data_IF_758288392829
#
_entry.id   IF_758288392829
#
_cell.length_a   1.000
_cell.length_b   1.000
_cell.length_c   1.000
_cell.angle_alpha   90.00
_cell.angle_beta   90.00
_cell.angle_gamma   90.00
#
_symmetry.space_group_name_H-M   'P 1'
#
loop_
_entity.id
_entity.type
_entity.pdbx_description
1 polymer ?
#
# COMPACT_ATOMS: atom_id res chain seq x y z
N UNK A 1 -3.91 5.46 15.43
CA UNK A 1 -3.19 3.77 15.74
C UNK A 1 -2.19 3.84 16.32
N UNK A 2 -1.64 2.91 16.68
CA UNK A 2 0.00 2.39 17.11
C UNK A 2 0.89 2.25 16.44
N UNK A 3 1.33 3.58 15.50
CA UNK A 3 1.97 3.74 14.32
C UNK A 3 3.43 2.53 13.87
N UNK A 4 3.87 2.08 15.49
CA UNK A 4 5.38 1.46 15.70
C UNK A 4 4.85 -0.20 14.59
N UNK A 5 3.11 -0.51 15.83
CA UNK A 5 2.59 -1.46 15.65
C UNK A 5 2.08 -2.22 14.02
N UNK A 6 1.41 -1.20 13.67
CA UNK A 6 0.69 -0.93 12.36
C UNK A 6 1.82 -0.92 10.76
N UNK A 7 2.48 -0.06 11.00
CA UNK A 7 4.06 -0.38 10.27
C UNK A 7 4.33 -1.52 10.22
N UNK A 8 4.93 -1.97 10.91
CA UNK A 8 5.89 -3.53 11.52
C UNK A 8 4.77 -4.59 10.96
N UNK A 9 3.18 -4.54 11.60
CA UNK A 9 2.58 -5.48 10.78
C UNK A 9 2.23 -5.29 9.37
N UNK A 10 2.35 -4.37 8.71
CA UNK A 10 1.93 -4.36 7.20
C UNK A 10 2.91 -4.50 6.24
N UNK A 11 4.68 -4.58 6.97
CA UNK A 11 5.87 -4.85 6.34
C UNK A 11 5.90 -6.43 6.53
N UNK A 12 5.73 -6.92 7.57
CA UNK A 12 5.29 -8.41 8.01
C UNK A 12 4.69 -8.76 7.05
N UNK A 13 3.45 -8.73 6.62
CA UNK A 13 2.81 -9.02 5.96
C UNK A 13 3.01 -8.73 4.49
N UNK A 14 2.97 -7.69 4.23
CA UNK A 14 3.85 -7.58 2.45
C UNK A 14 4.71 -7.86 1.89
N UNK A 15 6.09 -8.85 2.86
CA UNK A 15 7.56 -8.81 2.81
C UNK A 15 7.30 -10.21 2.68
N UNK A 16 6.13 -11.01 3.10
CA UNK A 16 5.89 -12.32 3.27
C UNK A 16 6.07 -13.19 1.97
N UNK A 17 6.49 -14.26 1.07
CA UNK A 17 6.64 -14.33 0.36
C UNK A 17 6.67 -13.51 -0.91
N UNK A 18 7.36 -12.50 -0.76
CA UNK A 18 7.69 -11.22 -1.54
C UNK A 18 6.16 -10.81 -2.07
N UNK A 19 5.48 -10.44 -1.18
CA UNK A 19 4.74 -10.16 -1.12
C UNK A 19 3.27 -10.87 -2.51
N UNK A 20 3.47 -12.12 -2.83
CA UNK A 20 2.70 -13.14 -3.22
C UNK A 20 1.17 -13.46 -2.86
N UNK A 21 1.20 -13.47 -1.78
CA UNK A 21 -0.30 -13.44 -0.95
C UNK A 21 -1.65 -12.31 -1.29
N UNK A 22 -2.59 -12.70 -2.01
CA UNK A 22 -3.87 -11.93 -2.30
C UNK A 22 -4.02 -10.97 -1.37
N UNK A 23 -3.87 -11.49 0.17
CA UNK A 23 -4.41 -10.46 1.43
C UNK A 23 -3.21 -9.97 1.71
N UNK A 24 -2.01 -9.66 1.07
CA UNK A 24 -1.09 -9.22 1.54
C UNK A 24 -1.74 -7.29 1.08
N UNK A 25 -1.59 -6.53 1.72
CA UNK A 25 -1.53 -4.97 1.73
C UNK A 25 -0.96 -4.29 0.58
N UNK A 26 -2.05 -3.81 -0.44
CA UNK A 26 -1.51 -3.07 -1.72
C UNK A 26 -1.90 -1.91 -1.75
N UNK A 27 -2.20 -1.36 -0.41
CA UNK A 27 -2.53 0.56 -0.23
C UNK A 27 -1.95 0.89 1.35
N UNK A 28 -1.21 1.91 1.51
CA UNK A 28 -2.23 1.98 2.87
C UNK A 28 -2.34 3.73 2.80
N UNK A 29 -3.65 4.27 3.48
CA UNK A 29 -4.34 5.26 3.55
C UNK A 29 -3.91 5.86 4.79
N UNK A 30 -3.25 7.35 4.90
CA UNK A 30 -2.71 7.59 6.30
C UNK A 30 -2.95 8.91 6.26
N UNK A 31 -3.83 8.95 7.61
CA UNK A 31 -4.46 10.76 8.08
C UNK A 31 -3.00 11.35 8.25
N UNK A 32 -3.36 12.81 7.59
CA UNK A 32 -2.26 13.91 7.09
C UNK A 32 -1.62 14.05 8.86
N UNK A 33 -2.65 13.78 9.86
CA UNK A 33 -1.41 14.50 11.16
C UNK A 33 -0.80 13.17 11.88
N UNK A 34 -0.16 11.87 11.01
CA UNK A 34 0.32 11.17 11.46
C UNK A 34 1.32 10.76 10.01
N UNK A 35 1.26 11.42 8.72
CA UNK A 35 1.33 10.77 7.40
C UNK A 35 3.28 10.60 7.83
N UNK A 36 3.83 12.00 8.13
CA UNK A 36 5.46 12.08 8.36
C UNK A 36 5.87 10.88 9.28
N UNK A 37 5.16 11.09 10.42
CA UNK A 37 5.14 9.59 11.25
C UNK A 37 5.21 8.10 10.75
N UNK A 38 4.50 7.78 9.99
CA UNK A 38 4.38 6.72 8.89
C UNK A 38 5.41 6.27 8.56
N UNK A 39 5.82 7.40 7.45
CA UNK A 39 6.44 7.02 6.06
C UNK A 39 7.95 7.37 7.00
N UNK A 40 8.45 7.91 8.19
CA UNK A 40 9.58 7.39 9.01
C UNK A 40 9.86 6.23 9.34
N UNK A 41 8.64 5.69 10.63
CA UNK A 41 8.85 4.33 10.73
C UNK A 41 8.87 3.24 9.42
N UNK A 42 8.30 3.66 8.41
CA UNK A 42 8.45 2.67 7.08
C UNK A 42 10.30 2.80 6.65
N UNK A 43 10.65 3.94 6.53
CA UNK A 43 12.33 4.04 6.48
C UNK A 43 13.18 3.86 7.22
N UNK A 44 12.75 3.68 8.67
CA UNK A 44 13.48 3.09 10.02
C UNK A 44 13.65 1.57 9.80
N UNK A 45 12.35 1.03 9.19
CA UNK A 45 12.25 -0.08 9.15
C UNK A 45 12.96 -0.91 7.94
N UNK A 46 13.45 -0.18 6.18
CA UNK A 46 14.48 -0.95 5.60
C UNK A 46 12.92 -0.61 4.48
N UNK A 47 12.18 0.42 4.56
CA UNK A 47 11.97 0.25 3.34
C UNK A 47 12.07 1.87 2.59
N UNK A 48 12.07 1.61 1.16
CA UNK A 48 12.25 3.08 0.64
C UNK A 48 11.21 3.72 -0.08
N UNK A 49 10.83 4.92 0.26
CA UNK A 49 10.08 5.82 -0.35
C UNK A 49 10.72 6.61 -1.64
N UNK A 50 10.05 6.24 -2.52
CA UNK A 50 10.03 6.49 -3.94
C UNK A 50 10.65 8.15 -3.80
N UNK A 51 11.10 8.57 -4.92
CA UNK A 51 10.69 10.21 -5.03
C UNK A 51 10.26 10.30 -6.16
N UNK A 52 9.37 11.56 -6.70
CA UNK A 52 8.80 11.62 -7.89
C UNK A 52 9.40 11.01 -9.06
N UNK A 53 10.47 11.19 -9.50
CA UNK A 53 11.00 10.09 -10.25
C UNK A 53 11.54 9.09 -10.61
N UNK A 54 11.63 8.17 -9.51
CA UNK A 54 11.39 6.99 -8.95
C UNK A 54 9.82 6.71 -9.33
N UNK A 55 9.14 7.54 -8.68
CA UNK A 55 7.75 6.70 -8.42
C UNK A 55 7.36 6.60 -9.77
N UNK A 56 7.39 7.28 -10.96
CA UNK A 56 7.42 7.38 -12.19
C UNK A 56 8.09 6.11 -12.84
N UNK A 57 8.92 5.94 -12.70
CA UNK A 57 9.81 4.84 -13.27
C UNK A 57 9.42 3.51 -12.86
N UNK A 58 9.11 3.15 -11.61
CA UNK A 58 8.45 1.94 -10.73
C UNK A 58 6.98 1.82 -11.34
N UNK A 59 6.14 3.29 -11.62
CA UNK A 59 4.99 3.46 -11.74
C UNK A 59 4.75 2.06 -13.29
N UNK A 60 5.77 2.73 -14.28
CA UNK A 60 5.67 1.61 -15.49
C UNK A 60 6.04 0.95 -15.27
N UNK A 61 6.53 -0.36 -14.35
CA UNK A 61 6.49 -1.40 -14.46
C UNK A 61 5.27 -2.42 -13.82
N UNK A 62 4.45 -1.81 -13.20
CA UNK A 62 3.58 -2.16 -12.73
C UNK A 62 2.41 -3.10 -13.61
N UNK A 63 2.16 -2.20 -14.46
CA UNK A 63 1.11 -2.41 -15.42
C UNK A 63 1.95 -2.20 -17.37
N UNK A 64 1.82 -3.19 -17.85
CA UNK A 64 2.37 -3.30 -19.69
C UNK A 64 1.50 -4.16 -19.94
N UNK A 65 0.80 -3.39 -21.08
CA UNK A 65 -0.41 -3.69 -21.87
C UNK A 65 -1.82 -3.82 -21.50
N UNK A 66 -1.86 -3.09 -20.27
CA UNK A 66 -3.62 -3.12 -19.63
C UNK A 66 -3.16 -4.51 -18.10
N UNK A 67 -2.05 -4.95 -18.51
CA UNK A 67 -1.98 -6.18 -17.27
C UNK A 67 -1.12 -6.52 -16.52
N UNK A 68 -1.08 -6.52 -15.62
CA UNK A 68 0.06 -6.81 -14.60
C UNK A 68 1.45 -7.79 -15.23
N UNK A 69 2.62 -6.77 -14.39
CA UNK A 69 3.89 -7.52 -15.32
C UNK A 69 3.99 -8.67 -14.39
N UNK A 70 4.17 -9.87 -15.03
CA UNK A 70 4.43 -10.55 -14.63
C UNK A 70 6.05 -10.71 -14.09
N UNK A 71 6.95 -9.95 -14.64
CA UNK A 71 8.13 -9.63 -14.50
C UNK A 71 8.52 -9.01 -12.51
N UNK A 72 7.28 -8.52 -11.90
CA UNK A 72 8.08 -7.94 -11.03
C UNK A 72 7.26 -8.93 -9.81
N UNK A 73 6.13 -9.81 -9.96
CA UNK A 73 5.65 -10.94 -9.34
C UNK A 73 6.14 -11.66 -8.25
N UNK A 74 6.50 -11.73 -7.56
CA UNK A 74 7.30 -12.31 -6.50
C UNK A 74 8.52 -12.13 -6.50
N UNK A 75 9.12 -10.81 -7.23
CA UNK A 75 10.84 -10.35 -7.07
C UNK A 75 10.66 -9.86 -5.92
N UNK A 76 11.70 -9.66 -5.28
CA UNK A 76 12.24 -8.42 -4.33
C UNK A 76 12.44 -6.83 -4.78
N UNK A 77 12.00 -6.27 -3.90
CA UNK A 77 11.96 -4.53 -3.57
C UNK A 77 12.99 -4.11 -4.68
N UNK A 78 14.21 -4.97 -4.61
CA UNK A 78 15.88 -4.26 -5.06
C UNK A 78 15.72 -4.77 -6.39
N UNK A 79 15.15 -5.90 -7.24
CA UNK A 79 14.77 -6.70 -8.35
C UNK A 79 14.19 -5.40 -8.96
N UNK A 80 12.86 -5.19 -8.35
CA UNK A 80 11.98 -4.15 -9.24
C UNK A 80 12.65 -2.87 -9.59
N UNK A 81 13.08 -2.26 -8.07
CA UNK A 81 14.01 -1.21 -8.45
C UNK A 81 14.70 -1.26 -9.91
N UNK A 82 15.43 -1.89 -9.85
CA UNK A 82 16.58 -2.49 -11.61
C UNK A 82 15.92 -2.51 -12.03
N UNK A 83 15.26 -3.16 -12.37
CA UNK A 83 14.39 -3.31 -13.83
C UNK A 83 13.28 -2.31 -13.92
N UNK A 84 13.31 -0.64 -12.86
CA UNK A 84 12.79 0.40 -13.37
C UNK A 84 13.92 1.40 -13.45
N UNK A 85 14.91 0.78 -13.60
CA UNK A 85 16.17 2.11 -13.34
C UNK A 85 16.21 2.86 -12.23
N UNK A 86 16.15 2.12 -10.87
CA UNK A 86 16.12 3.11 -10.10
C UNK A 86 17.25 2.05 -8.99
N UNK A 87 17.71 3.16 -8.30
CA UNK A 87 19.23 2.37 -7.30
C UNK A 87 18.38 2.66 -5.87
N UNK A 88 18.01 1.46 -5.60
CA UNK A 88 17.81 1.23 -3.75
C UNK A 88 18.72 0.13 -2.96
N UNK A 89 18.96 0.24 -2.15
CA UNK A 89 19.76 -0.67 -1.15
C UNK A 89 19.23 -2.26 -1.15
N UNK A 90 20.56 -3.37 -1.44
CA UNK A 90 19.80 -4.75 -1.80
C UNK A 90 18.84 -5.24 -1.05
N UNK A 91 19.04 -4.40 1.03
CA UNK A 91 18.17 -4.94 1.65
C UNK A 91 17.20 -4.31 1.75
N UNK A 92 16.90 -3.72 0.85
CA UNK A 92 15.24 -2.80 0.83
C UNK A 92 14.25 -3.70 0.77
N UNK A 93 13.08 -3.85 1.61
CA UNK A 93 11.94 -4.29 1.95
C UNK A 93 10.63 -4.08 1.46
N UNK A 94 10.21 -2.60 0.80
CA UNK A 94 9.03 -2.55 0.21
C UNK A 94 9.59 -1.41 -0.61
N UNK A 95 8.95 -0.97 -1.83
CA UNK A 95 9.16 0.08 -2.57
C UNK A 95 7.66 0.59 -2.08
N UNK A 96 7.59 2.14 -1.98
CA UNK A 96 6.57 2.59 -1.48
C UNK A 96 6.31 4.11 -2.07
N UNK A 97 5.49 4.30 -2.94
CA UNK A 97 5.20 5.01 -4.04
C UNK A 97 3.56 5.91 -3.67
N UNK A 98 4.21 7.50 -3.36
CA UNK A 98 3.46 8.56 -2.62
C UNK A 98 2.63 8.42 -4.19
N UNK A 99 1.17 8.34 -3.69
CA UNK A 99 0.57 8.68 -4.69
C UNK A 99 -1.03 9.81 -4.48
N UNK A 100 -1.72 10.23 -5.46
CA UNK A 100 -3.02 10.84 -5.34
C UNK A 100 -4.08 9.93 -5.61
N UNK A 101 -4.06 9.55 -6.60
CA UNK A 101 -5.28 9.20 -7.34
C UNK A 101 -5.70 7.59 -6.97
N UNK A 102 -6.46 7.39 -7.13
CA UNK A 102 -7.16 5.88 -6.68
C UNK A 102 -8.23 5.14 -8.00
N UNK A 103 -7.91 6.09 -9.03
CA UNK A 103 -8.56 5.66 -10.32
C UNK A 103 -7.58 4.39 -11.00
N UNK A 104 -8.54 3.51 -11.42
CA UNK A 104 -7.61 2.62 -12.71
C UNK A 104 -6.50 2.68 -13.97
N UNK A 105 -6.32 4.45 -13.73
CA UNK A 105 -5.53 4.76 -14.21
C UNK A 105 -4.35 4.98 -13.73
N UNK A 106 -4.15 5.08 -12.73
CA UNK A 106 -2.89 5.29 -11.40
C UNK A 106 -2.66 3.64 -11.43
N UNK A 107 -1.44 3.03 -12.26
CA UNK A 107 -1.15 2.03 -12.09
C UNK A 107 -0.85 1.26 -10.27
N UNK A 108 -0.21 2.58 -9.78
CA UNK A 108 -0.35 1.91 -8.37
C UNK A 108 -1.66 1.72 -7.09
N UNK A 109 -2.40 2.16 -7.90
CA UNK A 109 -4.08 1.86 -7.35
C UNK A 109 -4.10 -0.02 -7.63
N UNK A 110 -3.34 -0.64 -8.49
CA UNK A 110 -3.66 -1.93 -8.97
C UNK A 110 -3.51 -2.97 -7.80
N UNK A 111 -3.58 -4.16 -8.01
CA UNK A 111 -3.21 -5.43 -7.37
C UNK A 111 -1.41 -5.56 -8.08
N UNK A 112 -0.45 -5.61 -7.21
CA UNK A 112 1.07 -5.67 -7.68
C UNK A 112 1.81 -6.97 -7.02
N UNK A 113 1.13 -7.87 -6.43
CA UNK A 113 1.54 -9.30 -5.98
C UNK A 113 3.04 -9.30 -5.69
N UNK A 114 3.69 -8.33 -5.65
CA UNK A 114 5.27 -7.77 -5.19
C UNK A 114 5.34 -6.51 -4.07
N UNK A 115 6.72 -6.74 -3.49
CA UNK A 115 6.63 -5.51 -2.45
C UNK A 115 6.89 -4.52 -2.54
N UNK A 116 5.85 -4.19 -3.38
CA UNK A 116 5.50 -1.97 -3.66
C UNK A 116 4.08 -2.26 -3.59
N UNK A 117 4.03 -0.80 -2.69
CA UNK A 117 3.14 -0.42 -1.65
C UNK A 117 2.86 0.86 -2.40
N UNK A 118 1.64 1.52 -2.67
CA UNK A 118 1.19 2.74 -2.97
C UNK A 118 0.60 3.15 -1.50
N UNK A 119 1.27 4.46 -0.63
CA UNK A 119 0.74 5.28 0.12
C UNK A 119 0.22 6.53 0.11
N UNK A 120 -1.24 6.83 0.08
CA UNK A 120 -2.10 8.12 0.22
C UNK A 120 -2.28 8.66 1.59
N UNK A 121 -2.58 10.08 1.45
CA UNK A 121 -2.65 11.05 1.97
C UNK A 121 -4.15 11.07 2.52
N UNK A 122 -4.85 11.10 3.56
CA UNK A 122 -5.92 11.78 3.82
C UNK A 122 -6.41 12.66 4.68
N UNK A 123 -7.18 13.23 4.18
CA UNK A 123 -7.74 14.87 4.71
C UNK A 123 -8.17 14.48 6.66
N UNK A 124 -9.18 13.49 6.10
CA UNK A 124 -10.08 12.81 6.89
C UNK A 124 -10.24 11.21 6.76
N UNK A 125 -11.36 10.74 8.26
CA UNK A 125 -11.50 9.62 7.96
C UNK A 125 -12.40 8.88 6.99
N UNK A 126 -13.46 9.63 6.78
CA UNK A 126 -14.18 9.71 5.62
C UNK A 126 -13.65 9.50 4.25
N UNK A 127 -12.94 10.75 4.06
CA UNK A 127 -11.93 10.41 2.85
C UNK A 127 -11.32 9.51 2.64
N UNK A 128 -10.53 9.12 3.47
CA UNK A 128 -9.57 7.43 4.21
C UNK A 128 -10.91 6.52 3.84
N UNK A 129 -11.86 6.23 4.06
CA UNK A 129 -13.19 5.33 3.87
C UNK A 129 -13.18 5.26 2.12
N UNK A 130 -13.02 6.99 1.69
CA UNK A 130 -13.87 6.30 -0.05
C UNK A 130 -13.02 6.21 -0.36
N UNK A 131 -11.62 6.52 -0.70
CA UNK A 131 -9.93 5.69 -1.16
C UNK A 131 -9.96 4.66 -0.64
N UNK A 132 -10.36 4.05 0.18
CA UNK A 132 -10.30 2.53 0.57
C UNK A 132 -11.18 1.69 -0.71
N UNK A 133 -12.29 2.26 -0.48
CA UNK A 133 -13.58 1.64 -1.15
C UNK A 133 -13.74 1.69 -2.42
N UNK A 134 -13.14 3.06 -2.66
CA UNK A 134 -12.95 2.44 -4.17
C UNK A 134 -11.26 2.01 -5.02
N UNK A 135 -10.67 1.78 -4.17
CA UNK A 135 -9.59 1.03 -4.69
C UNK A 135 -10.12 -0.67 -4.35
N UNK A 136 -10.95 -0.54 -3.40
CA UNK A 136 -11.41 -2.47 -3.76
C UNK A 136 -12.42 -2.59 -4.23
N UNK A 137 -13.31 -1.38 -4.81
CA UNK A 137 -13.91 -1.64 -6.24
C UNK A 137 -13.33 -2.10 -7.14
N UNK A 138 -11.98 -1.71 -7.65
CA UNK A 138 -11.99 -1.74 -8.96
C UNK A 138 -10.57 -3.25 -8.79
N UNK A 139 -10.96 -3.91 -7.87
CA UNK A 139 -10.18 -5.68 -7.88
C UNK A 139 -10.08 -5.98 -6.62
N UNK A 140 -10.81 -5.80 -5.50
CA UNK A 140 -10.57 -6.18 -3.84
C UNK A 140 -11.62 -6.41 -3.88
N UNK A 141 -13.44 -6.55 -4.31
CA UNK A 141 -14.41 -6.76 -3.85
C UNK A 141 -14.83 -8.16 -3.38
N UNK A 142 -14.91 -8.66 -1.65
CA UNK A 142 -15.35 -9.79 -0.88
C UNK A 142 -14.07 -10.06 -0.77
N UNK A 143 -12.94 -9.42 -0.64
CA UNK A 143 -11.36 -9.87 -0.34
C UNK A 143 -10.66 -9.70 0.97
N UNK A 144 -10.25 -8.84 1.31
CA UNK A 144 -9.80 -8.46 2.46
C UNK A 144 -9.76 -6.77 2.46
N UNK A 145 -9.65 -6.07 3.85
CA UNK A 145 -9.73 -4.89 4.11
C UNK A 145 -9.17 -5.09 5.46
N UNK A 146 -8.46 -3.79 6.26
CA UNK A 146 -7.43 -4.00 7.55
C UNK A 146 -7.43 -2.17 7.78
N UNK A 147 -7.89 -1.97 9.31
CA UNK A 147 -8.13 -1.10 10.19
C UNK A 147 -7.27 -0.65 11.37
N UNK A 148 -6.41 0.44 10.83
CA UNK A 148 -5.40 0.67 12.16
C UNK A 148 -6.05 1.43 12.72
N UNK A 149 -6.60 1.36 14.10
CA UNK A 149 -7.41 2.24 14.79
C UNK A 149 -6.97 1.96 16.51
N UNK A 150 -7.37 2.57 17.40
CA UNK A 150 -7.73 2.44 18.77
C UNK A 150 -9.13 1.94 18.93
N UNK A 151 -9.15 0.50 19.23
CA UNK A 151 -10.34 -0.08 19.50
C UNK A 151 -11.16 0.29 20.57
N UNK A 152 -10.44 0.86 21.95
CA UNK A 152 -11.33 1.25 22.87
C UNK A 152 -11.92 2.45 22.41
N UNK A 153 -11.30 3.53 21.92
CA UNK A 153 -11.82 5.07 21.72
C UNK A 153 -12.25 5.45 20.66
N UNK A 154 -12.29 4.38 19.13
CA UNK A 154 -12.67 4.58 17.77
C UNK A 154 -13.82 3.68 17.42
N UNK A 155 -14.82 3.10 18.30
CA UNK A 155 -15.69 2.47 18.00
C UNK A 155 -16.51 2.85 16.82
N UNK A 156 -16.70 4.05 16.76
CA UNK A 156 -17.62 4.73 15.76
C UNK A 156 -17.06 4.65 14.34
N UNK A 157 -15.93 4.96 13.97
CA UNK A 157 -14.55 4.46 13.25
C UNK A 157 -14.63 2.93 12.77
N UNK A 158 -14.52 2.15 13.58
CA UNK A 158 -14.72 0.44 13.25
C UNK A 158 -15.87 0.08 13.11
N UNK A 159 -16.88 1.13 13.00
CA UNK A 159 -18.72 0.23 13.23
C UNK A 159 -18.61 1.19 11.08
N UNK A 160 -18.52 2.39 10.99
CA UNK A 160 -18.26 3.26 9.63
C UNK A 160 -17.39 2.19 8.72
N UNK A 161 -16.05 1.63 9.08
CA UNK A 161 -15.50 0.61 8.43
C UNK A 161 -15.56 -0.77 7.74
N UNK A 162 -16.48 -1.35 9.19
CA UNK A 162 -16.96 -2.24 8.62
C UNK A 162 -18.43 -2.03 8.12
N UNK A 163 -19.25 -1.25 8.14
CA UNK A 163 -20.19 -0.76 6.87
C UNK A 163 -20.23 -0.70 5.91
N UNK A 164 -18.90 0.07 5.94
CA UNK A 164 -18.54 0.29 4.15
C UNK A 164 -17.74 -0.51 3.62
N UNK A 165 -16.72 -1.38 4.03
CA UNK A 165 -15.69 -1.77 3.09
C UNK A 165 -16.62 -3.29 2.67
N UNK A 166 -17.19 -3.75 1.21
CA UNK A 166 -17.45 -4.63 0.92
C UNK A 166 -16.25 -5.58 1.01
N UNK A 167 -15.55 -6.21 1.71
CA UNK A 167 -14.67 -7.18 2.16
C UNK A 167 -15.10 -8.31 3.02
N UNK A 168 -14.62 -9.69 2.59
CA UNK A 168 -15.06 -10.53 3.59
C UNK A 168 -14.13 -10.85 4.50
N UNK A 169 -13.30 -10.47 4.89
CA UNK A 169 -12.13 -10.32 5.77
C UNK A 169 -11.74 -8.88 6.57
N UNK A 170 -11.91 -8.38 8.00
CA UNK A 170 -12.04 -7.09 8.40
C UNK A 170 -11.01 -6.95 9.62
#
# INVERSE_FOLDING_TARGET
ANVILAVNSIIHSKTFDNGMICASEQSVIVSDKIYDKVKDEFVKRGCYILNPEETEKVRKTIIINGALNAKIVGQKAHTIAELAGVSVPENTKILIGEVESVDLSEEFAHEKLSPVLAMYKSGSFDDALEKAYRLIEDGGLGHTSSLYVNTVTEKEKIEKFYSKMKTCRV
#
